data_IF_040390248399
#
_entry.id   IF_040390248399
#
_cell.length_a   1.000
_cell.length_b   1.000
_cell.length_c   1.000
_cell.angle_alpha   90.00
_cell.angle_beta   90.00
_cell.angle_gamma   90.00
#
_symmetry.space_group_name_H-M   'P 1'
#
loop_
_entity.id
_entity.type
_entity.pdbx_description
1 polymer ?
#
# COMPACT_ATOMS: atom_id res chain seq x y z
N UNK A 1 2.24 31.58 47.33
CA UNK A 1 3.25 30.42 47.05
C UNK A 1 2.42 29.82 46.49
N UNK A 2 2.71 30.15 45.24
CA UNK A 2 3.55 29.67 43.86
C UNK A 2 2.81 28.75 43.23
N UNK A 3 2.09 29.67 41.55
CA UNK A 3 1.87 28.80 40.80
C UNK A 3 2.86 28.44 39.61
N UNK A 4 2.82 27.72 39.12
CA UNK A 4 3.85 27.47 37.93
C UNK A 4 2.81 27.12 36.84
N UNK A 5 2.96 27.87 35.91
CA UNK A 5 2.03 27.97 34.50
C UNK A 5 3.94 27.72 33.61
N UNK A 6 4.06 26.44 32.86
CA UNK A 6 5.04 26.34 31.77
C UNK A 6 4.23 26.27 30.82
N UNK A 7 4.22 27.60 30.04
CA UNK A 7 4.30 27.96 28.17
C UNK A 7 5.03 27.09 28.01
N UNK A 8 5.50 26.32 26.95
CA UNK A 8 6.06 25.96 25.86
C UNK A 8 5.65 26.84 24.53
N UNK A 9 6.49 27.79 24.10
CA UNK A 9 5.96 28.11 22.97
C UNK A 9 7.25 27.73 22.02
N UNK A 10 6.97 26.48 21.30
CA UNK A 10 7.80 26.12 20.13
C UNK A 10 8.16 26.80 18.69
N UNK A 11 8.15 27.68 18.16
CA UNK A 11 8.30 28.23 16.68
C UNK A 11 9.16 27.09 16.19
N UNK A 12 8.77 27.14 15.22
CA UNK A 12 9.28 26.21 14.20
C UNK A 12 8.86 26.56 12.89
N UNK A 13 10.38 26.95 12.45
CA UNK A 13 10.45 28.07 11.02
C UNK A 13 10.48 27.20 9.99
N UNK A 14 9.43 27.62 8.84
CA UNK A 14 9.59 27.11 7.24
C UNK A 14 10.82 27.10 6.92
N UNK A 15 10.91 26.37 5.74
CA UNK A 15 11.72 26.12 4.87
C UNK A 15 11.16 25.87 3.51
N UNK A 16 11.54 26.92 2.52
CA UNK A 16 10.86 27.23 1.29
C UNK A 16 11.45 25.75 0.53
N UNK A 17 10.78 25.45 -0.28
CA UNK A 17 10.77 25.36 -1.95
C UNK A 17 12.22 24.58 -2.22
N UNK A 18 11.36 23.32 -3.53
CA UNK A 18 11.90 22.95 -4.71
C UNK A 18 10.85 23.12 -5.69
N UNK A 19 10.85 23.69 -6.79
CA UNK A 19 9.73 23.99 -7.59
C UNK A 19 10.51 23.30 -8.82
N UNK A 20 10.14 22.24 -10.00
CA UNK A 20 9.73 22.16 -11.09
C UNK A 20 10.97 21.30 -11.51
N UNK A 21 10.65 19.52 -12.47
CA UNK A 21 11.46 19.50 -13.41
C UNK A 21 9.79 19.06 -14.86
N UNK A 22 10.34 20.04 -15.47
CA UNK A 22 9.70 19.48 -16.53
C UNK A 22 10.35 18.73 -17.41
N UNK A 23 9.94 17.43 -17.51
CA UNK A 23 10.80 16.65 -19.14
C UNK A 23 9.62 17.16 -20.20
N UNK A 24 10.72 17.56 -21.36
CA UNK A 24 10.37 17.35 -22.66
C UNK A 24 11.01 16.15 -23.30
N UNK A 25 10.71 15.10 -23.82
CA UNK A 25 11.06 14.25 -24.59
C UNK A 25 10.04 13.83 -25.54
N UNK A 26 10.02 14.91 -26.86
CA UNK A 26 9.70 14.65 -28.02
C UNK A 26 10.09 13.40 -28.60
N UNK A 27 9.31 12.40 -29.32
CA UNK A 27 9.16 11.48 -30.67
C UNK A 27 10.43 10.92 -31.18
N UNK A 28 11.06 10.21 -31.69
CA UNK A 28 11.48 9.56 -32.90
C UNK A 28 10.64 8.32 -32.94
N UNK A 29 9.60 8.57 -34.68
CA UNK A 29 9.42 7.61 -35.54
C UNK A 29 10.46 7.27 -36.52
N UNK A 30 10.27 5.08 -36.55
CA UNK A 30 11.35 4.57 -37.58
C UNK A 30 11.76 5.23 -38.82
N UNK A 31 12.63 4.71 -39.22
CA UNK A 31 12.56 3.47 -40.29
C UNK A 31 12.98 2.41 -40.67
N UNK A 32 12.11 1.64 -41.41
CA UNK A 32 12.84 0.27 -42.31
C UNK A 32 14.28 0.13 -43.01
N UNK A 33 14.28 -0.94 -42.74
CA UNK A 33 15.11 -2.12 -43.77
C UNK A 33 16.40 -2.84 -44.07
N UNK A 34 16.11 -3.89 -44.10
CA UNK A 34 17.62 -4.77 -44.92
C UNK A 34 18.01 -6.15 -43.73
N UNK A 35 17.12 -7.09 -43.89
CA UNK A 35 17.93 -8.17 -44.50
C UNK A 35 18.74 -9.20 -44.32
N UNK A 36 18.25 -10.72 -44.13
CA UNK A 36 19.38 -11.49 -44.49
C UNK A 36 18.52 -12.88 -44.00
N UNK A 37 18.18 -13.98 -45.15
CA UNK A 37 17.74 -14.88 -44.88
C UNK A 37 18.36 -16.05 -44.02
N UNK A 38 17.24 -17.06 -43.77
CA UNK A 38 17.34 -18.48 -43.51
C UNK A 38 16.12 -19.29 -43.61
N UNK A 39 16.31 -20.49 -44.24
CA UNK A 39 15.41 -21.72 -45.16
C UNK A 39 13.94 -22.30 -43.71
N UNK A 40 13.41 -22.65 -44.78
CA UNK A 40 11.84 -22.58 -44.60
C UNK A 40 11.52 -23.93 -43.34
N UNK A 41 10.79 -24.01 -41.92
CA UNK A 41 11.16 -24.80 -41.63
C UNK A 41 8.76 -25.14 -41.65
N UNK A 42 8.30 -26.34 -41.37
CA UNK A 42 6.94 -26.83 -41.39
C UNK A 42 6.08 -25.73 -40.57
N UNK A 43 4.58 -25.89 -40.60
CA UNK A 43 3.66 -24.78 -40.48
C UNK A 43 3.31 -25.45 -38.61
N UNK A 44 3.91 -25.22 -37.54
CA UNK A 44 3.63 -25.43 -36.42
C UNK A 44 2.81 -24.07 -36.34
N UNK A 45 1.33 -24.75 -36.17
CA UNK A 45 -0.03 -24.40 -35.60
C UNK A 45 0.91 -23.22 -34.44
N UNK A 46 0.21 -21.82 -34.54
CA UNK A 46 -0.33 -20.46 -33.91
C UNK A 46 -1.29 -21.17 -32.77
N UNK A 47 -0.66 -21.17 -31.95
CA UNK A 47 -1.29 -21.32 -30.25
C UNK A 47 -1.20 -19.64 -29.95
N UNK A 48 -2.53 -19.18 -30.41
CA UNK A 48 -2.74 -18.10 -29.70
C UNK A 48 -2.55 -17.92 -28.54
N UNK A 49 -1.44 -18.05 -27.65
CA UNK A 49 -0.71 -17.22 -26.75
C UNK A 49 -2.17 -15.88 -26.10
N UNK A 50 -2.87 -16.11 -25.61
CA UNK A 50 -3.33 -14.77 -25.22
C UNK A 50 -2.96 -14.32 -24.00
N UNK A 51 -2.49 -13.19 -24.15
CA UNK A 51 -1.93 -12.30 -22.77
C UNK A 51 -3.10 -12.68 -21.90
N UNK A 52 -2.85 -13.10 -20.86
CA UNK A 52 -3.27 -13.48 -19.57
C UNK A 52 -3.46 -12.32 -19.27
N UNK A 53 -4.80 -11.80 -19.24
CA UNK A 53 -5.63 -10.39 -18.47
C UNK A 53 -4.84 -10.12 -17.26
N UNK A 54 -4.71 -8.80 -16.49
CA UNK A 54 -4.60 -8.92 -15.23
C UNK A 54 -5.99 -9.17 -14.68
N UNK A 55 -5.51 -9.82 -13.91
CA UNK A 55 -6.48 -10.12 -13.03
C UNK A 55 -6.44 -8.85 -11.65
N UNK A 56 -7.43 -7.98 -11.93
CA UNK A 56 -7.70 -7.72 -11.54
C UNK A 56 -9.10 -7.54 -10.20
N UNK A 57 -8.28 -8.20 -8.95
CA UNK A 57 -8.73 -8.71 -7.67
C UNK A 57 -9.52 -7.97 -7.37
N UNK A 58 -11.01 -7.73 -7.76
CA UNK A 58 -11.80 -6.51 -6.73
C UNK A 58 -11.53 -6.97 -5.62
N UNK A 59 -11.56 -5.41 -4.83
CA UNK A 59 -11.03 -5.84 -3.40
C UNK A 59 -12.66 -6.52 -2.74
N UNK A 60 -11.98 -7.83 -2.12
CA UNK A 60 -13.25 -8.35 -1.23
C UNK A 60 -13.57 -7.18 -0.10
N UNK A 61 -14.99 -7.01 -0.35
CA UNK A 61 -15.44 -5.82 -0.18
C UNK A 61 -15.67 -5.62 1.68
N UNK A 62 -15.36 -6.79 2.27
CA UNK A 62 -15.53 -6.75 3.76
C UNK A 62 -14.70 -7.15 4.86
N UNK A 63 -13.47 -7.17 4.55
CA UNK A 63 -12.15 -7.28 5.41
C UNK A 63 -12.14 -5.96 6.62
N UNK A 64 -13.26 -6.04 7.68
CA UNK A 64 -12.89 -5.13 8.72
C UNK A 64 -12.74 -6.12 9.38
N UNK A 65 -11.02 -5.30 9.95
CA UNK A 65 -10.20 -5.73 10.88
C UNK A 65 -10.42 -5.01 12.30
N UNK A 66 -10.15 -5.14 13.54
CA UNK A 66 -10.09 -4.13 14.81
C UNK A 66 -8.36 -4.28 14.70
N UNK A 67 -7.74 -3.45 15.48
CA UNK A 67 -6.25 -3.39 15.65
C UNK A 67 -6.30 -3.74 17.49
N UNK A 68 -5.65 -4.51 18.10
CA UNK A 68 -5.60 -5.54 19.09
C UNK A 68 -4.74 -4.85 19.61
N UNK A 69 -2.82 -5.00 19.31
CA UNK A 69 -2.10 -4.16 20.36
C UNK A 69 -1.27 -3.63 19.10
N UNK A 70 -0.90 -2.61 19.54
CA UNK A 70 0.53 -1.65 18.95
C UNK A 70 1.71 -1.54 19.60
N UNK A 71 2.91 -1.42 19.11
CA UNK A 71 4.11 -1.22 19.42
C UNK A 71 4.55 0.12 18.53
N UNK A 72 4.01 0.92 18.88
CA UNK A 72 4.80 2.91 17.67
C UNK A 72 6.14 2.50 17.93
N UNK A 73 7.10 2.13 19.23
CA UNK A 73 8.25 2.16 18.86
C UNK A 73 8.96 0.91 17.54
N UNK A 74 8.31 0.26 17.74
CA UNK A 74 8.98 -0.65 16.37
C UNK A 74 8.02 -0.68 15.39
N UNK A 75 6.47 -0.33 15.33
CA UNK A 75 6.46 0.74 13.68
C UNK A 75 5.20 -0.38 13.57
N UNK A 76 4.66 -1.32 14.61
CA UNK A 76 3.74 -2.38 13.77
C UNK A 76 2.75 -2.10 14.60
N UNK A 77 1.18 -2.93 14.32
CA UNK A 77 0.21 -3.77 15.05
C UNK A 77 0.18 -4.67 14.76
N UNK A 78 -0.74 -5.37 15.51
CA UNK A 78 -1.66 -6.78 15.37
C UNK A 78 -3.10 -6.42 15.21
N UNK A 79 -3.58 -6.82 14.09
CA UNK A 79 -4.99 -6.86 14.20
C UNK A 79 -5.42 -8.16 14.22
N UNK A 80 -6.63 -8.37 14.16
CA UNK A 80 -7.73 -9.01 14.70
C UNK A 80 -8.71 -9.01 13.24
N UNK A 81 -8.61 -9.99 12.61
CA UNK A 81 -9.42 -10.05 11.76
C UNK A 81 -10.89 -11.10 11.56
N UNK A 82 -11.17 -11.57 12.55
CA UNK A 82 -12.78 -12.47 13.07
C UNK A 82 -13.56 -12.44 12.36
N UNK A 83 -14.12 -11.27 11.45
CA UNK A 83 -15.19 -11.01 11.03
C UNK A 83 -14.69 -11.11 9.56
N UNK A 84 -13.51 -11.25 8.87
CA UNK A 84 -12.98 -11.30 7.71
C UNK A 84 -13.65 -12.83 6.39
N UNK A 85 -13.77 -13.58 5.68
CA UNK A 85 -14.14 -14.08 5.55
C UNK A 85 -12.90 -15.16 5.06
N UNK A 86 -11.78 -14.39 4.85
CA UNK A 86 -10.80 -15.08 4.37
C UNK A 86 -9.57 -14.05 5.29
N UNK A 87 -8.53 -14.37 5.71
CA UNK A 87 -7.19 -13.58 6.00
C UNK A 87 -6.55 -13.11 4.45
N UNK A 88 -6.27 -11.60 5.14
CA UNK A 88 -5.36 -10.87 4.30
C UNK A 88 -4.17 -11.33 3.49
N UNK A 89 -3.91 -11.29 1.77
CA UNK A 89 -3.02 -11.12 1.22
C UNK A 89 -1.89 -10.34 2.18
N UNK A 90 -0.76 -11.01 2.27
CA UNK A 90 0.79 -10.21 2.26
C UNK A 90 0.40 -8.67 1.64
N UNK A 91 1.16 -7.80 1.89
CA UNK A 91 1.92 -6.79 1.05
C UNK A 91 0.40 -5.50 1.12
N UNK A 92 -1.19 -5.92 1.23
CA UNK A 92 -1.84 -5.48 0.98
C UNK A 92 -2.39 -4.01 2.07
N UNK A 93 -2.51 -2.90 1.39
CA UNK A 93 -2.50 -1.78 2.24
C UNK A 93 -4.33 -1.65 2.85
N UNK A 94 -4.07 -1.08 3.90
CA UNK A 94 -5.32 -0.78 4.34
C UNK A 94 -5.25 0.45 5.47
N UNK A 95 -6.43 1.20 5.24
CA UNK A 95 -6.78 2.10 5.92
C UNK A 95 -7.32 2.15 8.05
N UNK A 96 -6.95 2.91 8.35
CA UNK A 96 -7.12 2.84 9.97
C UNK A 96 -8.22 3.80 10.38
N UNK A 97 -9.11 3.50 11.21
CA UNK A 97 -10.00 4.33 11.50
C UNK A 97 -10.62 4.64 12.88
N UNK A 98 -10.42 6.03 13.39
CA UNK A 98 -10.94 5.83 14.69
C UNK A 98 -12.61 6.62 14.44
N UNK A 99 -13.67 6.07 14.76
CA UNK A 99 -14.88 6.35 14.30
C UNK A 99 -15.02 6.34 12.80
N UNK A 100 -15.38 7.59 11.85
CA UNK A 100 -15.31 8.00 10.86
C UNK A 100 -14.33 8.90 10.65
N UNK A 101 -13.24 8.68 11.29
CA UNK A 101 -11.49 10.08 10.95
C UNK A 101 -10.24 8.84 10.41
N UNK A 102 -9.93 8.87 9.84
CA UNK A 102 -9.09 8.44 9.07
C UNK A 102 -7.85 8.63 9.83
N UNK A 103 -7.08 7.73 10.93
CA UNK A 103 -6.06 8.09 11.96
C UNK A 103 -4.36 7.53 11.15
N UNK A 104 -4.54 6.32 10.40
CA UNK A 104 -3.27 5.63 9.38
C UNK A 104 -3.34 4.93 8.90
N UNK A 105 -2.27 4.43 8.28
CA UNK A 105 -2.08 3.40 7.16
C UNK A 105 -1.39 2.15 7.07
N UNK A 106 -1.62 1.05 7.28
CA UNK A 106 -0.72 0.09 7.35
C UNK A 106 -0.34 -0.98 6.40
N UNK A 107 0.46 -1.66 6.37
CA UNK A 107 0.93 -2.54 5.50
C UNK A 107 0.63 -4.25 5.91
N UNK A 108 0.19 -4.79 5.04
CA UNK A 108 0.04 -6.44 6.03
C UNK A 108 1.05 -6.80 5.76
N UNK A 109 1.78 -7.79 6.80
CA UNK A 109 3.05 -8.60 6.18
C UNK A 109 2.38 -10.03 6.05
N UNK A 110 3.24 -11.37 6.11
CA UNK A 110 2.74 -12.59 6.00
C UNK A 110 2.06 -13.64 7.18
N UNK A 111 2.59 -12.42 8.52
CA UNK A 111 2.54 -13.52 9.68
C UNK A 111 1.60 -13.14 10.39
N UNK A 112 0.42 -14.89 10.48
CA UNK A 112 -0.76 -14.94 10.77
C UNK A 112 -0.85 -15.62 11.99
N UNK A 113 -1.53 -15.84 12.89
CA UNK A 113 -1.97 -16.86 13.98
C UNK A 113 -3.46 -16.81 13.92
N UNK A 114 -4.40 -17.75 13.61
CA UNK A 114 -5.41 -17.85 13.73
C UNK A 114 -6.18 -16.79 13.25
N UNK A 115 -7.27 -15.80 13.62
CA UNK A 115 -7.84 -14.55 12.96
C UNK A 115 -6.78 -13.25 13.08
N UNK A 116 -5.70 -13.65 14.15
CA UNK A 116 -4.79 -12.09 14.09
C UNK A 116 -3.78 -12.20 12.56
N UNK A 117 -3.34 -10.84 12.34
CA UNK A 117 -2.07 -10.77 11.42
C UNK A 117 -1.58 -9.22 12.06
N UNK A 118 0.00 -9.44 12.10
CA UNK A 118 1.31 -8.21 12.18
C UNK A 118 1.18 -7.74 10.92
N UNK A 119 0.60 -5.84 10.87
CA UNK A 119 0.61 -5.28 9.87
C UNK A 119 1.93 -4.47 10.45
N UNK A 120 2.32 -3.67 8.93
CA UNK A 120 3.90 -2.41 9.51
C UNK A 120 2.91 -0.66 9.46
N UNK A 121 3.10 -0.13 10.53
CA UNK A 121 2.74 1.00 10.21
C UNK A 121 3.12 2.22 9.37
N UNK A 122 2.73 2.73 8.85
CA UNK A 122 2.95 3.61 7.26
C UNK A 122 3.20 4.74 7.63
N UNK A 123 2.08 5.01 8.92
CA UNK A 123 1.43 6.61 8.97
C UNK A 123 0.23 6.64 9.86
N UNK A 124 0.57 7.62 10.67
CA UNK A 124 -0.79 7.97 11.73
C UNK A 124 -0.54 7.27 13.22
N UNK A 125 -1.61 7.52 13.68
CA UNK A 125 -1.20 7.87 15.22
C UNK A 125 -2.20 6.29 15.69
N UNK A 126 -1.94 5.43 15.45
CA UNK A 126 -2.86 4.46 15.56
C UNK A 126 -2.93 3.82 16.97
N UNK A 127 -4.22 3.00 17.79
CA UNK A 127 -4.36 2.56 18.70
C UNK A 127 -5.24 1.61 18.32
N UNK A 128 -4.51 0.99 20.16
CA UNK A 128 -6.13 -0.53 20.23
C UNK A 128 -7.55 -0.23 19.60
N UNK A 129 -8.19 -1.23 19.26
CA UNK A 129 -9.75 -0.51 19.37
C UNK A 129 -9.86 0.02 17.95
N UNK A 130 -9.07 0.59 17.18
CA UNK A 130 -9.12 1.77 16.00
C UNK A 130 -9.58 0.22 14.71
N UNK A 131 -10.39 0.95 13.84
CA UNK A 131 -10.87 -0.54 12.83
C UNK A 131 -10.37 0.03 11.82
N UNK A 132 -10.09 -1.45 10.94
CA UNK A 132 -9.06 -1.28 9.91
C UNK A 132 -9.91 -1.94 8.86
N UNK A 133 -9.56 -0.91 7.79
CA UNK A 133 -11.04 -1.30 6.35
C UNK A 133 -10.03 -1.33 5.22
N UNK A 134 -10.36 -1.94 3.94
CA UNK A 134 -9.56 -1.72 2.95
C UNK A 134 -9.60 -0.51 2.22
N UNK A 135 -8.77 -0.53 1.72
CA UNK A 135 -8.12 0.69 0.46
C UNK A 135 -9.52 1.10 -0.38
#
# INVERSE_FOLDING_TARGET
LAIHTLIAIGVCISVLGCKGIKSIGGSFSDPKAGATQNPPLPPESFRNVTPAKPVVKKPSETSQGKVMLVDQALGFCVVDFVFAAQMPSSEQRYFVYRGNQQVGEILTTAQTDESFLVADINKGDIREGDSVRSE
#
